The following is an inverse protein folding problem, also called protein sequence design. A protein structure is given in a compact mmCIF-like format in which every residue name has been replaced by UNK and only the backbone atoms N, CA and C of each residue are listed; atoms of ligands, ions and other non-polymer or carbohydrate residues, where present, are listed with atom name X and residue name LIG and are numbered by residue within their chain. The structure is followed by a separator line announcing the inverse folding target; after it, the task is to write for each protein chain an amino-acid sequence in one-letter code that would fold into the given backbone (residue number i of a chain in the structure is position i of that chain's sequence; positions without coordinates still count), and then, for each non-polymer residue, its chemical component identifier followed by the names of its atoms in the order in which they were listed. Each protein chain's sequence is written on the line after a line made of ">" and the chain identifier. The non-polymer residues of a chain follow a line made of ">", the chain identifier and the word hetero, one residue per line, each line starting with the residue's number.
data_IF_536808448328
#
_entry.id   IF_536808448328
#
_cell.length_a   1.000
_cell.length_b   1.000
_cell.length_c   1.000
_cell.angle_alpha   90.00
_cell.angle_beta   90.00
_cell.angle_gamma   90.00
#
_symmetry.space_group_name_H-M   'P 1'
#
loop_
_entity.id
_entity.type
_entity.pdbx_description
1 polymer ?
#
# COMPACT_ATOMS: atom_id res chain seq x y z
N UNK A 1 73.01 19.35 12.16
CA UNK A 1 73.23 20.67 11.94
C UNK A 1 72.09 20.88 11.07
N UNK A 2 71.10 21.58 10.79
CA UNK A 2 70.66 23.17 11.65
C UNK A 2 69.19 22.67 11.43
N UNK A 3 68.79 23.17 12.22
CA UNK A 3 68.10 24.58 12.98
C UNK A 3 66.75 24.99 11.69
N UNK A 4 66.01 24.96 12.73
CA UNK A 4 64.20 26.20 12.60
C UNK A 4 64.11 26.52 11.36
N UNK A 5 63.09 26.66 10.98
CA UNK A 5 62.23 27.80 10.55
C UNK A 5 60.59 27.35 11.08
N UNK A 6 60.17 27.57 12.16
CA UNK A 6 58.68 27.85 12.57
C UNK A 6 58.34 29.34 11.80
N UNK A 7 57.03 28.89 10.83
CA UNK A 7 56.05 30.07 10.50
C UNK A 7 54.56 30.17 10.73
N UNK A 8 54.59 30.39 11.83
CA UNK A 8 52.79 30.23 12.35
C UNK A 8 52.14 30.95 11.26
N UNK A 9 51.00 30.29 10.68
CA UNK A 9 49.87 31.00 10.53
C UNK A 9 48.76 30.80 11.29
N UNK A 10 48.42 30.79 11.88
CA UNK A 10 47.02 30.69 12.90
C UNK A 10 46.35 31.48 11.83
N UNK A 11 44.88 31.12 12.06
CA UNK A 11 43.49 31.78 12.51
C UNK A 11 43.60 32.36 10.87
N UNK A 12 42.21 31.75 10.17
CA UNK A 12 41.28 32.17 9.53
C UNK A 12 40.19 31.36 9.02
N UNK A 13 39.69 30.37 9.66
CA UNK A 13 38.73 29.67 9.68
C UNK A 13 38.30 28.70 10.38
N UNK A 14 37.18 30.04 10.97
CA UNK A 14 36.20 29.44 12.27
C UNK A 14 34.78 30.35 12.08
N UNK A 15 34.48 30.57 11.10
CA UNK A 15 33.07 31.27 10.80
C UNK A 15 32.10 30.97 10.03
N UNK A 16 32.59 30.08 9.13
CA UNK A 16 31.57 29.62 8.08
C UNK A 16 30.60 28.20 8.29
N UNK A 17 31.47 27.23 9.07
CA UNK A 17 30.83 26.25 9.65
C UNK A 17 29.21 25.70 10.27
N UNK A 18 29.15 26.89 11.35
CA UNK A 18 27.65 27.05 12.01
C UNK A 18 26.78 27.04 11.54
N UNK A 19 26.25 27.94 10.45
CA UNK A 19 25.11 27.89 9.75
C UNK A 19 24.90 26.89 8.86
N UNK A 20 25.37 25.90 8.67
CA UNK A 20 25.01 25.25 7.55
C UNK A 20 24.46 23.98 8.24
N UNK A 21 25.25 22.99 9.42
CA UNK A 21 24.82 22.31 10.39
C UNK A 21 23.25 23.01 10.99
N UNK A 22 23.17 24.04 11.47
CA UNK A 22 21.63 24.15 11.68
C UNK A 22 20.82 24.49 10.57
N UNK A 23 20.73 24.12 9.39
CA UNK A 23 19.92 24.87 8.63
C UNK A 23 19.47 22.86 8.15
N UNK A 24 20.44 22.02 8.53
CA UNK A 24 20.57 20.63 8.01
C UNK A 24 19.40 20.22 8.85
N UNK A 25 19.73 20.43 10.39
CA UNK A 25 18.56 19.67 11.21
C UNK A 25 17.92 20.15 11.47
N UNK A 26 17.29 21.32 11.19
CA UNK A 26 15.66 21.50 10.29
C UNK A 26 15.36 21.20 9.52
N UNK A 27 15.71 21.01 8.48
CA UNK A 27 15.22 19.79 7.08
C UNK A 27 15.43 18.75 7.56
N UNK A 28 15.87 18.07 8.69
CA UNK A 28 16.03 16.50 8.81
C UNK A 28 14.93 16.24 9.82
N UNK A 29 14.45 17.34 10.85
CA UNK A 29 13.35 17.36 11.62
C UNK A 29 12.50 17.61 10.73
N UNK A 30 11.83 18.40 9.78
CA UNK A 30 10.84 18.79 9.16
C UNK A 30 10.35 17.49 8.23
N UNK A 31 11.49 17.06 7.68
CA UNK A 31 11.39 15.56 6.89
C UNK A 31 10.72 14.60 7.54
N UNK A 32 11.48 14.34 8.84
CA UNK A 32 11.13 13.24 10.17
C UNK A 32 9.51 13.41 10.48
N UNK A 33 8.82 14.53 10.64
CA UNK A 33 7.63 14.74 11.16
C UNK A 33 6.46 14.67 10.37
N UNK A 34 7.14 15.15 8.56
CA UNK A 34 6.51 15.16 7.57
C UNK A 34 5.65 13.90 7.30
N UNK A 35 6.70 12.64 7.36
CA UNK A 35 6.78 11.27 7.03
C UNK A 35 6.01 10.73 8.21
N UNK A 36 6.13 10.69 9.80
CA UNK A 36 5.74 10.52 10.63
C UNK A 36 3.70 10.80 10.70
N UNK A 37 3.83 12.29 10.47
CA UNK A 37 2.19 12.30 10.73
C UNK A 37 1.43 11.41 9.10
N UNK A 38 2.33 11.41 7.87
CA UNK A 38 1.49 11.00 6.74
C UNK A 38 1.11 9.17 6.80
N UNK A 39 2.15 8.56 7.74
CA UNK A 39 2.13 7.21 8.30
C UNK A 39 0.66 7.02 8.78
N UNK A 40 0.93 7.86 10.14
CA UNK A 40 -0.16 7.49 11.34
C UNK A 40 -1.58 8.03 10.66
N UNK A 41 -1.98 9.63 9.95
CA UNK A 41 -2.57 9.69 9.07
C UNK A 41 -3.35 8.92 8.09
N UNK A 42 -2.67 8.31 7.60
CA UNK A 42 -2.98 6.47 6.79
C UNK A 42 -3.64 5.59 7.57
N UNK A 43 -2.91 5.46 8.92
CA UNK A 43 -3.27 4.52 9.63
C UNK A 43 -5.05 4.62 10.07
N UNK A 44 -4.97 5.95 10.42
CA UNK A 44 -6.51 6.02 10.20
C UNK A 44 -7.72 6.34 9.84
N UNK A 45 -7.20 6.00 8.26
CA UNK A 45 -8.45 6.72 6.73
C UNK A 45 -8.19 5.01 6.65
N UNK A 46 -7.80 3.92 6.84
CA UNK A 46 -7.77 2.70 6.56
C UNK A 46 -9.27 2.10 7.62
N UNK A 47 -9.40 2.30 8.21
CA UNK A 47 -10.86 1.67 9.43
C UNK A 47 -12.04 2.59 8.68
N UNK A 48 -12.06 3.81 8.12
CA UNK A 48 -13.52 4.61 8.36
C UNK A 48 -14.50 4.61 7.68
N UNK A 49 -13.54 4.31 5.70
CA UNK A 49 -14.70 4.56 4.95
C UNK A 49 -15.22 3.67 4.44
N UNK A 50 -16.02 3.50 4.87
CA UNK A 50 -17.21 1.76 4.48
C UNK A 50 -17.86 1.98 3.28
N UNK A 51 -18.02 1.16 2.31
CA UNK A 51 -19.03 1.32 1.07
C UNK A 51 -17.49 1.88 -0.17
N UNK A 52 -16.61 2.42 0.13
CA UNK A 52 -15.56 2.61 -0.90
C UNK A 52 -14.39 1.78 -0.82
N UNK A 53 -13.85 1.93 -2.31
CA UNK A 53 -12.48 1.03 -2.58
C UNK A 53 -11.59 1.30 -1.93
N UNK A 54 -10.28 0.84 -0.82
CA UNK A 54 -9.40 1.56 -0.50
C UNK A 54 -7.94 1.19 -0.92
N UNK A 55 -7.20 1.84 -1.29
CA UNK A 55 -5.73 1.60 -1.70
C UNK A 55 -5.06 0.99 -0.88
N UNK A 56 -4.40 -0.38 -1.60
CA UNK A 56 -3.57 -0.99 -0.40
C UNK A 56 -2.13 -0.61 -0.29
N UNK A 57 -0.71 -0.16 0.46
CA UNK A 57 0.38 -0.67 0.33
C UNK A 57 0.22 -2.25 0.65
N UNK A 58 2.14 -2.68 0.41
CA UNK A 58 2.09 -3.76 1.20
C UNK A 58 2.15 -3.59 2.48
N UNK A 59 2.41 -3.01 3.83
CA UNK A 59 2.48 -3.08 5.10
C UNK A 59 0.95 -3.07 5.13
N UNK A 60 0.17 -2.33 4.68
CA UNK A 60 -1.77 -2.09 4.70
C UNK A 60 -1.77 -3.57 4.90
N UNK A 61 -1.81 -4.32 3.24
CA UNK A 61 -1.90 -5.71 3.20
C UNK A 61 -1.50 -6.58 4.10
N UNK A 62 -0.28 -6.58 4.80
CA UNK A 62 0.08 -7.30 5.64
C UNK A 62 -0.68 -7.64 7.06
N UNK A 63 -0.73 -6.07 7.01
CA UNK A 63 -1.89 -5.70 8.72
C UNK A 63 -3.51 -5.94 8.72
N UNK A 64 -4.16 -6.12 7.26
CA UNK A 64 -5.28 -5.96 6.54
C UNK A 64 -6.09 -6.96 6.45
N UNK A 65 -5.11 -8.04 5.72
CA UNK A 65 -5.60 -9.02 4.45
C UNK A 65 -4.90 -10.16 4.93
N UNK A 66 -3.12 -10.32 5.11
CA UNK A 66 -2.78 -11.56 5.45
C UNK A 66 -0.81 -11.11 5.34
N UNK A 67 -0.48 -11.37 6.31
CA UNK A 67 0.28 -11.47 6.89
C UNK A 67 1.37 -12.51 6.48
N UNK A 68 1.65 -12.76 5.16
CA UNK A 68 2.24 -13.36 3.69
C UNK A 68 4.42 -13.68 4.41
N UNK A 69 4.66 -12.23 5.30
CA UNK A 69 5.91 -13.13 5.37
C UNK A 69 6.16 -13.91 6.64
N UNK A 70 5.14 -13.93 8.13
CA UNK A 70 5.08 -14.63 8.96
C UNK A 70 4.75 -15.80 8.98
N UNK A 71 3.34 -15.74 7.42
CA UNK A 71 2.86 -17.13 6.95
C UNK A 71 2.89 -17.31 5.48
N UNK A 72 4.44 -17.60 5.28
CA UNK A 72 4.90 -17.97 3.47
C UNK A 72 4.03 -18.99 3.31
N UNK A 73 3.33 -19.94 3.79
CA UNK A 73 2.77 -21.65 3.55
C UNK A 73 1.30 -21.96 3.59
N UNK A 74 0.41 -20.97 4.19
CA UNK A 74 -1.01 -20.72 4.53
C UNK A 74 -1.29 -19.82 5.06
N UNK A 75 -2.61 -19.52 4.27
CA UNK A 75 -2.99 -18.26 4.26
C UNK A 75 -4.18 -17.94 5.73
N UNK A 76 -3.61 -17.14 6.03
CA UNK A 76 -4.48 -16.41 7.16
C UNK A 76 -4.89 -15.13 7.00
N UNK A 77 -5.85 -15.13 7.42
CA UNK A 77 -6.72 -14.01 6.91
C UNK A 77 -6.83 -13.07 8.21
N UNK A 78 -6.46 -11.91 7.91
CA UNK A 78 -6.40 -10.87 9.29
C UNK A 78 -8.10 -10.22 9.26
N UNK A 79 -8.54 -9.79 8.15
CA UNK A 79 -9.69 -9.35 7.94
C UNK A 79 -11.13 -9.56 8.70
N UNK A 80 -12.15 -8.87 9.42
CA UNK A 80 -13.27 -9.19 9.95
C UNK A 80 -14.79 -9.28 9.00
N UNK A 81 -14.46 -8.85 8.14
CA UNK A 81 -15.45 -9.34 7.00
C UNK A 81 -14.69 -10.08 5.73
N UNK A 82 -15.57 -10.22 4.71
CA UNK A 82 -15.11 -10.87 3.72
C UNK A 82 -14.70 -9.56 3.13
N UNK A 83 -13.71 -9.59 1.68
CA UNK A 83 -12.97 -8.56 1.18
C UNK A 83 -13.09 -9.45 -0.75
N UNK A 84 -12.88 -8.30 -1.16
CA UNK A 84 -12.58 -8.21 -3.24
C UNK A 84 -10.93 -7.18 -2.87
N UNK A 85 -9.94 -7.71 -3.77
CA UNK A 85 -8.46 -6.77 -4.11
C UNK A 85 -8.55 -7.32 -5.39
N UNK A 86 -8.77 -5.87 -5.89
CA UNK A 86 -8.44 -5.46 -8.02
C UNK A 86 -7.06 -5.30 -7.54
N UNK A 87 -6.14 -5.98 -8.31
CA UNK A 87 -5.19 -5.82 -8.88
C UNK A 87 -5.04 -4.87 -10.42
N UNK A 88 -4.39 -3.88 -10.59
CA UNK A 88 -4.73 -2.88 -11.10
C UNK A 88 -3.40 -2.09 -12.10
N UNK A 89 -3.59 -1.68 -13.18
CA UNK A 89 -2.13 -0.47 -12.86
C UNK A 89 -3.27 0.77 -13.98
N UNK A 90 -2.85 1.79 -13.56
CA UNK A 90 -3.17 3.07 -13.89
C UNK A 90 -3.45 2.85 -15.86
N UNK A 91 -2.23 2.67 -16.39
CA UNK A 91 -2.14 2.33 -17.86
C UNK A 91 -3.48 0.75 -18.27
N UNK A 92 -3.86 0.08 -17.61
CA UNK A 92 -4.55 -0.95 -17.44
C UNK A 92 -5.83 -0.46 -18.18
N UNK A 93 -6.54 -0.82 -19.49
CA UNK A 93 -7.67 0.04 -20.31
C UNK A 93 -8.90 -1.07 -19.75
N UNK A 94 -9.13 -2.44 -19.59
CA UNK A 94 -9.45 -3.46 -19.03
C UNK A 94 -10.07 -2.90 -17.12
N UNK A 95 -9.05 -2.48 -16.81
CA UNK A 95 -8.74 -1.95 -15.38
C UNK A 95 -9.93 -0.92 -14.96
N UNK A 96 -9.87 0.10 -15.75
CA UNK A 96 -10.51 1.31 -16.18
C UNK A 96 -11.80 0.75 -16.30
N UNK A 97 -12.19 0.06 -17.42
CA UNK A 97 -13.69 -0.24 -17.33
C UNK A 97 -14.37 -1.25 -15.90
N UNK A 98 -13.38 -2.34 -15.21
CA UNK A 98 -14.03 -2.48 -14.00
C UNK A 98 -14.16 -1.51 -13.04
N UNK A 99 -13.16 -0.59 -13.25
CA UNK A 99 -13.17 0.70 -11.75
C UNK A 99 -14.88 0.68 -11.40
N UNK A 100 -15.65 1.50 -11.97
CA UNK A 100 -16.66 1.79 -11.89
C UNK A 100 -17.45 0.99 -11.46
N UNK A 101 -17.52 -0.59 -11.66
CA UNK A 101 -18.51 -1.72 -11.34
C UNK A 101 -17.69 -2.30 -9.87
N UNK A 102 -16.65 -1.76 -9.49
CA UNK A 102 -16.07 -1.96 -7.94
C UNK A 102 -16.35 -1.28 -7.81
N UNK A 103 -16.22 -0.02 -7.78
CA UNK A 103 -16.80 0.93 -6.64
C UNK A 103 -18.13 1.46 -6.76
N UNK A 104 -19.20 0.90 -7.59
CA UNK A 104 -20.80 0.53 -7.16
C UNK A 104 -20.91 -0.44 -6.33
N UNK A 105 -20.38 -2.36 -6.27
CA UNK A 105 -20.16 -2.98 -5.71
C UNK A 105 -19.68 -2.41 -3.91
N UNK A 106 -18.73 -1.99 -3.75
CA UNK A 106 -18.41 -1.72 -2.92
C UNK A 106 -19.26 -0.76 -1.86
N UNK A 107 -19.94 0.56 -2.37
CA UNK A 107 -21.28 0.91 -1.93
C UNK A 107 -22.08 0.20 -1.63
N UNK A 108 -23.00 -0.84 -2.76
CA UNK A 108 -24.04 -1.71 -2.98
C UNK A 108 -23.17 -2.64 -1.46
N UNK A 109 -22.91 -2.95 -1.13
CA UNK A 109 -21.80 -4.09 -0.02
C UNK A 109 -21.55 -3.56 1.15
N UNK A 110 -22.17 -1.96 1.33
CA UNK A 110 -21.40 -1.03 2.33
C UNK A 110 -21.18 -2.29 3.42
N UNK A 111 -20.43 -2.34 4.37
CA UNK A 111 -20.11 -2.85 5.76
C UNK A 111 -20.29 -4.50 5.59
N UNK A 112 -20.61 -4.94 4.59
CA UNK A 112 -20.86 -6.66 4.64
C UNK A 112 -19.08 -6.66 3.50
N UNK A 113 -18.99 -6.18 2.55
CA UNK A 113 -17.53 -6.69 2.39
C UNK A 113 -16.81 -5.29 1.82
N UNK A 114 -15.15 -5.67 2.32
CA UNK A 114 -14.51 -4.92 2.18
C UNK A 114 -13.88 -4.68 0.68
N UNK A 115 -13.82 -3.31 0.27
CA UNK A 115 -13.09 -3.77 -0.98
C UNK A 115 -11.89 -2.61 -1.15
N UNK A 116 -11.06 -3.07 -1.45
CA UNK A 116 -9.60 -2.82 -1.70
C UNK A 116 -8.96 -2.79 -3.44
N UNK A 117 -7.62 -2.12 -3.14
CA UNK A 117 -7.53 -1.98 -4.58
C UNK A 117 -5.47 -2.11 -4.68
N UNK A 118 -4.85 -2.62 -5.34
CA UNK A 118 -3.57 -2.86 -5.68
C UNK A 118 -3.04 -2.45 -6.73
N UNK A 119 -2.12 -1.08 -6.87
CA UNK A 119 -1.16 -1.20 -8.00
C UNK A 119 -0.19 -1.28 -7.98
N UNK A 120 0.03 -2.57 -9.45
CA UNK A 120 1.03 -3.50 -9.81
C UNK A 120 2.26 -3.01 -9.76
N UNK A 121 2.08 -1.56 -10.32
CA UNK A 121 3.38 -0.64 -10.60
C UNK A 121 4.43 -0.19 -9.22
N UNK A 122 3.10 0.31 -8.14
CA UNK A 122 4.18 0.16 -7.30
C UNK A 122 3.98 -0.88 -5.89
N UNK A 123 3.10 -1.76 -6.08
CA UNK A 123 3.55 -2.61 -5.05
C UNK A 123 3.71 -3.91 -5.74
N UNK A 124 4.71 -3.63 -6.22
CA UNK A 124 5.50 -5.02 -6.98
C UNK A 124 5.79 -6.37 -6.24
N UNK A 125 6.37 -6.14 -5.26
CA UNK A 125 6.10 -7.11 -4.20
C UNK A 125 4.83 -8.16 -4.10
N UNK A 126 3.79 -7.27 -3.87
CA UNK A 126 2.06 -7.78 -3.63
C UNK A 126 1.68 -8.73 -5.05
N UNK A 127 2.25 -7.74 -6.10
CA UNK A 127 2.36 -8.73 -7.66
C UNK A 127 3.01 -9.78 -7.78
N UNK A 128 4.47 -9.99 -7.32
CA UNK A 128 5.27 -11.61 -6.97
C UNK A 128 4.58 -12.13 -6.25
N UNK A 129 3.99 -11.96 -4.93
CA UNK A 129 4.01 -13.05 -4.37
C UNK A 129 2.48 -13.69 -4.48
N UNK A 130 1.69 -12.83 -4.98
CA UNK A 130 0.19 -13.40 -5.98
C UNK A 130 0.17 -13.81 -6.80
N UNK A 131 1.40 -13.92 -7.76
CA UNK A 131 1.61 -14.10 -8.75
C UNK A 131 0.55 -13.96 -9.93
N UNK A 132 0.59 -12.48 -9.71
CA UNK A 132 -0.44 -11.98 -10.87
C UNK A 132 0.61 -11.48 -11.68
N UNK A 133 0.14 -12.37 -13.05
CA UNK A 133 0.46 -12.38 -14.13
C UNK A 133 -0.39 -11.63 -15.52
N UNK A 134 -1.54 -11.07 -14.94
CA UNK A 134 -2.07 -10.53 -15.95
C UNK A 134 -3.42 -9.44 -15.59
N UNK A 135 -3.60 -8.03 -15.40
CA UNK A 135 -4.67 -7.45 -14.83
C UNK A 135 -5.94 -7.10 -15.22
N UNK A 136 -6.88 -6.73 -15.38
CA UNK A 136 -7.03 -6.78 -13.72
C UNK A 136 -7.60 -8.51 -13.26
N UNK A 137 -6.83 -8.55 -11.80
CA UNK A 137 -7.00 -9.66 -11.46
C UNK A 137 -7.42 -9.29 -9.76
N UNK A 138 -8.63 -10.21 -9.68
CA UNK A 138 -9.81 -9.80 -8.59
C UNK A 138 -9.34 -11.36 -7.64
N UNK A 139 -8.97 -11.16 -6.57
CA UNK A 139 -9.06 -12.18 -5.06
C UNK A 139 -10.66 -11.66 -4.53
N UNK A 140 -11.05 -12.37 -4.37
CA UNK A 140 -12.31 -12.57 -3.51
C UNK A 140 -11.95 -13.68 -2.14
N UNK A 141 -11.86 -12.85 -1.25
CA UNK A 141 -11.58 -13.29 0.55
C UNK A 141 -12.77 -13.83 1.38
N UNK A 142 -12.90 -14.94 1.36
CA UNK A 142 -13.89 -15.32 2.48
C UNK A 142 -13.43 -15.13 4.02
N UNK A 143 -14.05 -15.04 5.02
CA UNK A 143 -13.70 -14.95 6.34
C UNK A 143 -13.36 -16.23 6.51
N UNK A 144 -13.52 -17.26 5.98
CA UNK A 144 -13.24 -18.46 6.32
C UNK A 144 -12.87 -19.33 5.04
N UNK A 145 -11.63 -19.74 4.91
CA UNK A 145 -11.07 -20.44 3.71
C UNK A 145 -10.29 -20.32 2.92
N UNK A 146 -10.08 -20.64 1.81
CA UNK A 146 -8.92 -20.06 0.74
C UNK A 146 -9.76 -19.00 -0.15
N UNK A 147 -8.85 -18.16 -0.69
CA UNK A 147 -9.79 -16.79 -1.51
C UNK A 147 -9.73 -17.76 -2.70
N UNK A 148 -10.60 -17.00 -3.79
CA UNK A 148 -10.65 -17.49 -5.20
C UNK A 148 -9.95 -16.42 -5.50
N UNK A 149 -9.69 -16.67 -7.35
CA UNK A 149 -9.27 -16.11 -7.86
C UNK A 149 -10.11 -15.54 -8.89
N UNK A 150 -10.23 -14.37 -9.96
CA UNK A 150 -10.98 -14.50 -10.91
C UNK A 150 -9.91 -13.38 -12.16
N UNK A 151 -9.29 -13.81 -12.99
CA UNK A 151 -8.55 -12.95 -13.96
C UNK A 151 -9.47 -12.40 -15.42
N UNK A 152 -8.77 -11.17 -15.82
CA UNK A 152 -9.56 -10.58 -16.66
C UNK A 152 -11.23 -9.62 -16.24
N UNK A 153 -11.42 -8.90 -17.47
CA UNK A 153 -12.42 -8.32 -16.80
C UNK A 153 -13.59 -8.70 -17.11
N UNK A 154 -14.76 -8.40 -16.41
CA UNK A 154 -16.10 -9.71 -16.91
C UNK A 154 -17.60 -8.82 -16.61
N UNK A 155 -18.40 -8.65 -16.59
CA UNK A 155 -19.80 -7.88 -16.71
C UNK A 155 -20.19 -7.43 -15.08
N UNK A 156 -20.85 -7.01 -14.89
CA UNK A 156 -21.15 -6.82 -13.64
C UNK A 156 -21.96 -7.63 -12.86
N UNK A 157 -23.03 -8.62 -13.61
CA UNK A 157 -23.81 -9.59 -13.22
C UNK A 157 -22.96 -10.37 -12.91
N UNK A 158 -22.22 -10.72 -13.75
CA UNK A 158 -21.09 -11.95 -13.24
C UNK A 158 -19.97 -11.82 -12.23
N UNK A 159 -19.73 -10.18 -11.78
CA UNK A 159 -19.00 -9.48 -10.33
C UNK A 159 -19.55 -9.44 -8.97
N UNK A 160 -20.87 -9.44 -9.65
CA UNK A 160 -21.75 -9.64 -8.52
C UNK A 160 -22.36 -11.27 -7.97
N UNK A 161 -22.65 -11.78 -8.51
CA UNK A 161 -22.15 -13.54 -8.47
C UNK A 161 -21.34 -14.05 -7.59
N UNK A 162 -19.92 -13.57 -7.90
CA UNK A 162 -18.90 -13.90 -7.53
C UNK A 162 -18.48 -13.63 -6.21
N UNK A 163 -19.12 -12.15 -5.94
CA UNK A 163 -19.27 -11.74 -4.40
C UNK A 163 -20.05 -13.16 -3.57
N UNK A 164 -21.65 -13.11 -4.53
CA UNK A 164 -22.54 -13.70 -3.34
C UNK A 164 -22.20 -15.63 -3.61
N UNK A 165 -21.31 -15.73 -4.23
CA UNK A 165 -21.17 -16.71 -4.37
C UNK A 165 -19.89 -17.26 -3.76
N UNK A 166 -19.13 -16.67 -3.52
CA UNK A 166 -17.55 -16.90 -2.92
C UNK A 166 -17.54 -16.43 -1.24
N UNK A 167 -18.61 -15.25 -1.17
CA UNK A 167 -18.31 -14.12 0.45
C UNK A 167 -19.29 -14.10 1.10
N UNK A 168 -20.44 -14.21 0.55
CA UNK A 168 -21.87 -14.58 1.49
C UNK A 168 -22.73 -15.59 1.64
N UNK A 169 -21.78 -16.25 1.90
CA UNK A 169 -22.69 -18.11 1.95
C UNK A 169 -22.64 -18.05 3.44
#
# INVERSE_FOLDING_TARGET
>A
MNTTKLIAVAAVIGLVACTNAKRQQENAAHVSKTSVRRVADNENRVGTEVGKVIGLTASDFRRLVMDYESHPQEWVYEGKRPAVIDFYATWCRPCKMMSPIVEEMAGTYAGKVDFYKVDIDTERELADVFGIQSIPTFLFIPVKGNPSVQMGAMQKEDFEKAISETLLK
#
